data_IF_444618177578
#
_entry.id   IF_444618177578
#
_cell.length_a   1.000
_cell.length_b   1.000
_cell.length_c   1.000
_cell.angle_alpha   90.00
_cell.angle_beta   90.00
_cell.angle_gamma   90.00
#
_symmetry.space_group_name_H-M   'P 1'
#
loop_
_entity.id
_entity.type
_entity.pdbx_description
1 polymer ?
#
# COMPACT_ATOMS: atom_id res chain seq x y z
N UNK A 1 -30.68 23.47 43.10
CA UNK A 1 -29.16 23.91 44.21
C UNK A 1 -27.60 23.49 43.00
N UNK A 2 -27.19 24.51 42.17
CA UNK A 2 -26.50 24.73 41.58
C UNK A 2 -24.92 24.96 42.09
N UNK A 3 -23.62 23.92 42.03
CA UNK A 3 -22.56 24.44 42.32
C UNK A 3 -21.91 23.32 41.54
N UNK A 4 -20.40 23.34 40.79
CA UNK A 4 -19.49 24.61 40.80
C UNK A 4 -18.58 24.35 39.44
N UNK A 5 -18.59 24.64 38.60
CA UNK A 5 -17.32 24.55 37.57
C UNK A 5 -16.06 25.21 37.98
N UNK A 6 -14.84 24.68 38.43
CA UNK A 6 -13.55 24.80 38.16
C UNK A 6 -12.87 24.01 37.18
N UNK A 7 -12.16 25.23 36.45
CA UNK A 7 -11.08 24.32 35.46
C UNK A 7 -9.34 24.28 35.86
N UNK A 8 -8.90 23.31 35.94
CA UNK A 8 -7.76 22.86 36.25
C UNK A 8 -6.74 22.26 35.20
N UNK A 9 -6.05 23.48 34.91
CA UNK A 9 -4.83 23.77 33.91
C UNK A 9 -3.57 23.48 34.57
N UNK A 10 -2.82 22.64 33.04
CA UNK A 10 -1.97 21.96 33.88
C UNK A 10 -0.62 22.97 33.60
N UNK A 11 0.35 23.09 34.62
CA UNK A 11 1.39 23.52 34.98
C UNK A 11 2.77 23.07 35.05
N UNK A 12 3.28 23.19 33.64
CA UNK A 12 4.38 22.46 33.20
C UNK A 12 5.94 23.48 34.04
N UNK A 13 7.09 22.85 34.39
CA UNK A 13 8.45 23.55 34.14
C UNK A 13 9.44 23.46 33.25
N UNK A 14 10.26 24.66 33.15
CA UNK A 14 10.87 24.08 31.57
C UNK A 14 12.39 24.13 33.00
N UNK A 15 13.32 23.40 31.96
CA UNK A 15 14.82 23.79 31.88
C UNK A 15 15.73 22.63 31.34
N UNK A 16 16.67 22.67 30.12
CA UNK A 16 18.10 22.55 29.76
C UNK A 16 19.22 21.83 30.84
N UNK A 17 19.93 21.04 30.39
CA UNK A 17 21.29 21.12 30.48
C UNK A 17 22.11 19.63 29.61
N UNK A 18 23.15 19.75 28.70
CA UNK A 18 24.18 19.40 28.98
C UNK A 18 24.50 18.19 28.76
N UNK A 19 24.97 17.98 27.46
CA UNK A 19 26.27 17.99 26.50
C UNK A 19 26.91 16.27 26.78
N UNK A 20 27.49 16.42 25.74
CA UNK A 20 29.02 15.41 25.28
C UNK A 20 29.06 14.12 24.26
N UNK A 21 29.56 14.65 23.65
CA UNK A 21 29.68 13.85 22.37
C UNK A 21 31.64 13.48 22.82
N UNK A 22 32.03 12.55 22.16
CA UNK A 22 33.35 11.86 21.92
C UNK A 22 33.76 11.21 20.67
N UNK A 23 34.18 12.54 20.24
CA UNK A 23 34.84 11.83 18.52
C UNK A 23 36.05 11.04 18.85
N UNK A 24 36.49 9.63 18.16
CA UNK A 24 37.33 9.20 18.10
C UNK A 24 37.92 8.79 16.56
N UNK A 25 38.97 8.56 16.22
CA UNK A 25 39.44 8.99 15.07
C UNK A 25 39.97 7.37 13.79
N UNK A 26 40.30 8.16 12.94
CA UNK A 26 41.11 7.27 11.82
C UNK A 26 41.47 6.50 11.10
N UNK A 27 41.59 5.44 10.45
CA UNK A 27 42.45 5.05 9.98
C UNK A 27 42.74 5.28 8.28
N UNK A 28 43.58 5.84 8.10
CA UNK A 28 44.02 5.80 6.47
C UNK A 28 44.82 4.19 6.34
N UNK A 29 44.77 3.56 4.79
CA UNK A 29 45.84 3.88 4.03
C UNK A 29 45.44 2.54 2.79
N UNK A 30 45.73 3.63 1.60
CA UNK A 30 45.53 2.07 0.55
C UNK A 30 45.22 2.82 -0.64
N UNK A 31 45.71 3.58 -1.17
CA UNK A 31 45.44 3.75 -3.06
C UNK A 31 46.35 3.24 -3.20
N UNK A 32 47.17 3.27 -4.71
CA UNK A 32 46.37 3.06 -5.69
C UNK A 32 46.78 2.26 -7.12
N UNK A 33 45.50 2.03 -8.04
CA UNK A 33 46.37 1.65 -9.54
C UNK A 33 45.52 1.67 -10.47
N UNK A 34 45.78 2.77 -11.52
CA UNK A 34 45.03 3.12 -12.94
C UNK A 34 45.06 2.28 -13.51
N UNK A 35 44.46 2.43 -14.84
CA UNK A 35 44.72 2.60 -16.46
C UNK A 35 43.17 0.62 -17.15
N UNK A 36 43.29 0.56 -17.73
CA UNK A 36 42.70 1.25 -19.26
C UNK A 36 41.64 0.99 -19.73
N UNK A 37 40.22 1.82 -20.46
CA UNK A 37 39.74 1.62 -21.96
C UNK A 37 39.83 -0.14 -22.17
N UNK A 38 38.49 -0.64 -22.79
CA UNK A 38 38.23 -0.46 -24.22
C UNK A 38 36.81 -0.64 -24.21
N UNK A 39 36.66 -0.14 -25.94
CA UNK A 39 35.33 0.33 -26.12
C UNK A 39 34.79 -1.29 -27.14
N UNK A 40 33.40 -1.79 -27.12
CA UNK A 40 32.69 -2.16 -28.45
C UNK A 40 31.49 -2.28 -28.24
N UNK A 41 30.17 -1.25 -28.67
CA UNK A 41 29.77 -2.00 -28.90
C UNK A 41 29.84 -2.16 -30.98
N UNK A 42 29.28 -3.53 -31.63
CA UNK A 42 27.80 -2.90 -32.79
C UNK A 42 26.92 -3.61 -32.63
N UNK A 43 25.79 -3.15 -32.87
CA UNK A 43 24.40 -3.14 -34.02
C UNK A 43 24.76 -3.67 -34.95
N UNK A 44 24.06 -4.84 -36.10
CA UNK A 44 22.72 -4.80 -36.73
C UNK A 44 22.43 -5.40 -37.56
N UNK A 45 20.85 -5.54 -37.90
CA UNK A 45 20.48 -6.19 -39.05
C UNK A 45 20.03 -7.71 -38.74
N UNK A 46 18.62 -8.11 -39.13
CA UNK A 46 17.71 -7.80 -39.59
C UNK A 46 17.34 -8.48 -41.04
N UNK A 47 16.87 -9.16 -41.02
CA UNK A 47 15.40 -9.60 -42.43
C UNK A 47 14.37 -10.38 -42.16
N UNK A 48 13.04 -10.13 -42.51
CA UNK A 48 11.99 -10.68 -42.84
C UNK A 48 11.96 -11.86 -43.38
N UNK A 49 11.00 -12.83 -43.02
CA UNK A 49 9.71 -12.89 -43.70
C UNK A 49 9.16 -14.12 -43.69
N UNK A 50 7.35 -14.07 -43.55
CA UNK A 50 6.57 -15.03 -44.40
C UNK A 50 6.61 -16.55 -43.87
N UNK A 51 5.39 -16.45 -43.07
CA UNK A 51 4.38 -17.25 -43.53
C UNK A 51 3.92 -18.33 -42.74
N UNK A 52 2.72 -19.31 -41.93
CA UNK A 52 2.05 -20.40 -41.26
C UNK A 52 1.67 -21.72 -42.11
N UNK A 53 1.88 -22.70 -42.00
CA UNK A 53 0.89 -23.71 -42.11
C UNK A 53 0.21 -24.68 -41.16
N UNK A 54 -1.04 -24.09 -40.46
CA UNK A 54 -2.29 -25.14 -39.83
C UNK A 54 -1.50 -26.12 -39.75
N UNK A 55 -2.61 -27.13 -38.90
CA UNK A 55 -3.21 -28.39 -38.45
C UNK A 55 -2.58 -29.41 -37.63
N UNK A 56 -3.32 -29.72 -36.34
CA UNK A 56 -3.84 -30.79 -35.61
C UNK A 56 -4.62 -31.32 -36.27
N UNK A 57 -5.17 -32.69 -36.34
CA UNK A 57 -4.98 -33.00 -34.97
C UNK A 57 -4.80 -34.93 -35.27
N UNK A 58 -4.71 -35.72 -34.14
CA UNK A 58 -4.56 -37.08 -33.62
C UNK A 58 -3.64 -38.04 -33.36
N UNK A 59 -3.71 -38.73 -32.32
CA UNK A 59 -3.68 -39.94 -31.47
C UNK A 59 -3.16 -41.36 -32.39
N UNK A 60 -2.03 -41.78 -31.64
CA UNK A 60 -1.80 -43.00 -31.51
C UNK A 60 -0.91 -43.50 -31.06
N UNK A 61 -0.49 -44.37 -30.14
CA UNK A 61 0.20 -45.64 -29.59
C UNK A 61 1.70 -45.31 -30.12
N UNK A 62 3.01 -46.14 -29.02
CA UNK A 62 2.61 -46.88 -28.32
C UNK A 62 4.38 -47.41 -28.00
N UNK A 63 4.45 -47.98 -26.66
CA UNK A 63 6.21 -48.49 -26.33
C UNK A 63 7.34 -48.22 -26.74
N UNK A 64 7.65 -48.26 -26.00
CA UNK A 64 9.24 -48.04 -25.87
C UNK A 64 9.56 -48.53 -24.55
N UNK A 65 9.47 -49.69 -23.75
CA UNK A 65 10.04 -51.08 -22.76
C UNK A 65 11.56 -51.01 -23.64
N UNK A 66 12.51 -50.55 -22.99
CA UNK A 66 13.65 -51.46 -22.50
C UNK A 66 14.30 -51.04 -20.95
N UNK A 67 13.87 -51.62 -19.54
CA UNK A 67 15.16 -51.56 -18.62
C UNK A 67 16.35 -52.80 -19.29
N UNK A 68 17.17 -52.55 -18.22
CA UNK A 68 17.85 -53.92 -17.42
C UNK A 68 19.08 -52.89 -16.73
N UNK A 69 18.61 -53.15 -15.41
CA UNK A 69 20.28 -52.65 -14.45
C UNK A 69 19.48 -52.83 -12.80
N UNK A 70 19.25 -53.34 -12.43
CA UNK A 70 19.02 -54.33 -11.04
C UNK A 70 19.89 -54.70 -10.15
N UNK A 71 20.34 -54.77 -9.03
CA UNK A 71 20.05 -54.55 -7.52
C UNK A 71 20.50 -54.16 -6.66
N UNK A 72 19.64 -53.80 -6.10
CA UNK A 72 19.03 -54.59 -4.18
C UNK A 72 20.31 -55.22 -3.51
N UNK A 73 20.46 -54.50 -2.46
CA UNK A 73 20.38 -55.62 -1.14
C UNK A 73 20.02 -54.55 0.17
N UNK A 74 19.05 -54.75 0.72
CA UNK A 74 18.56 -54.56 1.81
C UNK A 74 19.28 -55.28 3.20
N UNK A 75 19.44 -53.98 4.50
CA UNK A 75 19.51 -54.71 5.97
C UNK A 75 19.77 -53.59 6.72
N UNK A 76 18.55 -53.31 7.16
CA UNK A 76 18.10 -52.63 8.57
C UNK A 76 18.73 -52.80 9.68
N UNK A 77 19.18 -52.15 10.78
CA UNK A 77 19.23 -52.02 11.70
C UNK A 77 19.12 -50.80 12.35
N UNK A 78 18.00 -50.47 13.01
CA UNK A 78 17.91 -49.91 14.57
C UNK A 78 18.79 -48.79 14.84
N UNK A 79 18.37 -47.33 15.26
CA UNK A 79 18.11 -46.97 16.62
C UNK A 79 18.39 -45.20 16.84
N UNK A 80 17.19 -44.49 16.88
CA UNK A 80 17.58 -43.48 17.68
C UNK A 80 17.07 -41.82 16.83
N UNK A 81 15.77 -41.11 16.95
CA UNK A 81 14.88 -40.97 17.77
C UNK A 81 14.29 -40.63 17.18
N UNK A 82 12.86 -41.41 16.75
CA UNK A 82 11.15 -40.50 17.00
C UNK A 82 11.40 -39.48 17.79
N UNK A 83 11.19 -38.10 17.64
CA UNK A 83 10.57 -37.81 18.60
C UNK A 83 8.98 -36.95 18.10
N UNK A 84 8.09 -38.12 18.33
CA UNK A 84 6.88 -38.23 19.01
C UNK A 84 6.48 -37.30 19.91
N UNK A 85 6.57 -35.63 19.94
CA UNK A 85 5.03 -35.13 21.17
C UNK A 85 4.76 -34.50 20.41
N UNK A 86 3.54 -34.76 19.75
CA UNK A 86 2.56 -34.91 19.69
C UNK A 86 1.67 -35.31 20.66
N UNK A 87 1.99 -35.76 21.68
CA UNK A 87 1.05 -34.62 22.91
C UNK A 87 0.63 -34.37 22.92
N UNK A 88 -1.25 -34.11 22.47
CA UNK A 88 -1.94 -33.58 23.94
C UNK A 88 -1.54 -33.66 24.98
N UNK A 89 -0.58 -33.23 25.22
CA UNK A 89 -0.06 -33.07 26.73
C UNK A 89 -1.31 -32.17 26.78
N UNK A 90 -2.30 -32.53 28.28
CA UNK A 90 -2.62 -31.78 29.23
C UNK A 90 -2.46 -30.21 29.31
N UNK A 91 -2.76 -29.55 28.34
CA UNK A 91 -2.48 -27.95 28.45
C UNK A 91 -2.61 -27.75 29.89
N UNK A 92 -1.17 -27.29 30.54
CA UNK A 92 -1.12 -27.04 31.92
C UNK A 92 -1.30 -25.57 32.39
N UNK A 93 -1.86 -25.52 32.89
CA UNK A 93 -2.17 -23.62 33.97
C UNK A 93 -0.77 -22.96 34.22
N UNK A 94 -0.73 -21.87 34.50
CA UNK A 94 0.67 -21.24 35.43
C UNK A 94 0.65 -21.74 36.44
N UNK A 95 -0.26 -22.77 37.60
CA UNK A 95 0.02 -23.20 38.43
C UNK A 95 0.71 -24.77 38.26
N UNK A 96 0.97 -24.95 37.16
CA UNK A 96 1.02 -27.10 36.85
C UNK A 96 0.08 -27.49 36.77
N UNK A 97 -0.94 -27.41 36.88
CA UNK A 97 -2.09 -28.42 37.12
C UNK A 97 -2.97 -28.57 35.67
N UNK A 98 -3.53 -29.83 35.51
CA UNK A 98 -3.96 -29.77 33.98
C UNK A 98 -5.48 -28.65 33.87
N UNK A 99 -5.54 -28.17 32.82
CA UNK A 99 -6.24 -27.43 32.45
C UNK A 99 -7.97 -27.57 32.36
N UNK A 100 -8.95 -26.91 33.21
CA UNK A 100 -10.06 -27.38 33.38
C UNK A 100 -10.66 -27.32 31.94
N UNK A 101 -11.81 -27.91 31.62
CA UNK A 101 -12.88 -27.53 30.25
C UNK A 101 -12.94 -26.28 30.20
N UNK A 102 -12.68 -25.39 31.01
CA UNK A 102 -13.24 -23.63 30.86
C UNK A 102 -12.37 -23.38 30.11
N UNK A 103 -10.67 -23.42 31.30
CA UNK A 103 -9.76 -23.07 30.86
C UNK A 103 -9.67 -23.01 29.42
N UNK A 104 -9.50 -24.31 28.92
CA UNK A 104 -9.26 -25.15 27.54
C UNK A 104 -9.84 -24.43 26.49
N UNK A 105 -11.27 -23.97 26.37
CA UNK A 105 -11.89 -23.55 25.35
C UNK A 105 -11.73 -21.82 25.27
N UNK A 106 -11.09 -21.49 26.32
CA UNK A 106 -10.31 -20.06 26.65
C UNK A 106 -9.11 -20.04 26.07
N UNK A 107 -8.38 -20.39 26.04
CA UNK A 107 -7.16 -20.50 25.40
C UNK A 107 -7.65 -20.84 23.85
N UNK A 108 -7.93 -21.89 23.78
CA UNK A 108 -8.53 -21.89 21.92
C UNK A 108 -9.39 -20.94 21.50
N UNK A 109 -9.86 -20.26 22.24
CA UNK A 109 -10.72 -19.36 21.56
C UNK A 109 -9.50 -17.74 21.62
N UNK A 110 -8.59 -17.57 22.52
CA UNK A 110 -7.31 -16.75 22.47
C UNK A 110 -6.22 -17.31 21.55
N UNK A 111 -6.13 -18.39 20.99
CA UNK A 111 -5.43 -19.22 20.04
C UNK A 111 -6.20 -18.64 18.55
N UNK A 112 -7.42 -18.75 18.53
CA UNK A 112 -8.07 -18.34 17.32
C UNK A 112 -7.99 -16.82 16.57
N UNK A 113 -8.19 -16.21 18.08
CA UNK A 113 -8.18 -14.53 17.83
C UNK A 113 -6.88 -14.29 17.55
N UNK A 114 -5.53 -14.77 18.20
CA UNK A 114 -4.14 -14.89 17.67
C UNK A 114 -3.76 -14.68 16.24
N UNK A 115 -4.13 -15.46 15.62
CA UNK A 115 -4.18 -16.44 14.34
C UNK A 115 -5.17 -15.30 13.35
N UNK A 116 -6.25 -14.69 13.70
CA UNK A 116 -7.24 -13.76 12.78
C UNK A 116 -6.15 -12.64 13.04
N UNK A 117 -5.66 -12.00 14.16
CA UNK A 117 -5.21 -10.77 14.40
C UNK A 117 -3.94 -10.76 13.44
N UNK A 118 -3.08 -11.38 13.95
CA UNK A 118 -1.82 -12.27 13.03
C UNK A 118 -1.88 -11.68 11.55
N UNK A 119 -3.35 -12.25 11.06
CA UNK A 119 -3.22 -12.07 9.24
C UNK A 119 -3.97 -10.85 9.13
N UNK A 120 -4.77 -10.55 10.31
CA UNK A 120 -5.23 -8.96 10.08
C UNK A 120 -3.93 -7.97 9.26
N UNK A 121 -3.39 -8.23 10.83
CA UNK A 121 -2.24 -7.00 10.73
C UNK A 121 -0.77 -7.52 9.17
N UNK A 122 -0.50 -8.16 8.84
CA UNK A 122 -0.15 -9.02 7.75
C UNK A 122 -0.74 -8.85 6.46
N UNK A 123 -1.78 -8.83 6.34
CA UNK A 123 -2.39 -8.26 5.34
C UNK A 123 -2.54 -6.87 5.03
N UNK A 124 -2.64 -6.36 5.64
CA UNK A 124 -1.89 -4.68 5.63
C UNK A 124 -0.63 -4.51 5.40
N UNK A 125 0.18 -5.01 5.97
CA UNK A 125 1.66 -4.70 5.63
C UNK A 125 2.09 -4.84 4.22
N UNK A 126 1.50 -6.75 4.04
CA UNK A 126 1.98 -7.31 2.75
C UNK A 126 1.57 -6.48 1.70
N UNK A 127 0.41 -5.42 1.73
CA UNK A 127 -0.15 -4.49 0.65
C UNK A 127 0.47 -3.33 0.72
N UNK A 128 0.90 -2.81 1.81
CA UNK A 128 1.18 -1.44 2.28
C UNK A 128 2.67 -1.14 1.76
N UNK A 129 3.72 -2.22 2.18
CA UNK A 129 4.62 -2.21 1.40
C UNK A 129 5.48 -1.29 2.51
N UNK A 130 6.55 -0.40 1.55
CA UNK A 130 7.35 0.48 2.31
C UNK A 130 6.42 1.49 3.08
N UNK A 131 5.08 2.09 2.65
CA UNK A 131 3.89 2.54 3.29
C UNK A 131 3.11 2.29 4.68
N UNK A 132 3.87 0.98 5.00
CA UNK A 132 2.91 0.46 5.82
C UNK A 132 4.20 0.74 6.85
N UNK A 133 3.98 0.54 8.00
CA UNK A 133 4.75 0.25 9.19
C UNK A 133 4.77 -0.92 9.79
N UNK A 134 5.69 -1.16 10.63
CA UNK A 134 5.84 -2.55 11.53
C UNK A 134 4.91 -3.01 12.13
N UNK A 135 3.55 -4.13 12.24
CA UNK A 135 2.52 -4.93 13.15
C UNK A 135 2.97 -4.73 14.22
N UNK A 136 2.26 -3.72 15.27
CA UNK A 136 2.27 -4.00 16.33
C UNK A 136 1.11 -4.51 17.56
N UNK A 137 1.26 -5.48 17.92
CA UNK A 137 0.62 -6.15 18.78
C UNK A 137 -0.21 -6.13 20.20
N UNK A 138 -1.13 -6.26 20.62
CA UNK A 138 -1.64 -5.85 22.13
C UNK A 138 -2.08 -7.36 22.88
N UNK A 139 -1.21 -7.66 23.89
CA UNK A 139 -1.61 -9.11 24.47
C UNK A 139 -2.47 -9.36 25.29
N UNK A 140 -2.84 -10.48 25.27
CA UNK A 140 -3.75 -10.93 26.63
C UNK A 140 -3.46 -12.56 27.51
N UNK A 141 -2.80 -12.43 28.64
CA UNK A 141 -2.27 -13.82 28.79
C UNK A 141 -3.22 -14.65 29.10
N UNK A 142 -3.27 -16.19 28.59
CA UNK A 142 -4.14 -17.28 28.78
C UNK A 142 -3.90 -18.07 30.22
N UNK A 143 -4.86 -18.63 30.62
CA UNK A 143 -4.33 -19.61 31.69
C UNK A 143 -3.37 -20.61 31.80
N UNK A 144 -2.83 -20.96 30.06
CA UNK A 144 -1.73 -21.78 30.30
C UNK A 144 -0.65 -21.11 30.46
N UNK A 145 -0.22 -19.69 30.89
CA UNK A 145 0.80 -18.67 30.56
C UNK A 145 1.53 -18.59 29.31
N UNK A 146 0.72 -18.76 28.32
CA UNK A 146 1.10 -17.97 26.89
C UNK A 146 0.25 -16.92 26.30
N UNK A 147 1.00 -15.75 25.65
CA UNK A 147 0.56 -14.62 25.14
C UNK A 147 0.13 -14.54 24.20
N UNK A 148 -1.03 -14.36 23.88
CA UNK A 148 -2.10 -14.31 22.48
C UNK A 148 -2.00 -12.83 22.08
N UNK A 149 -1.85 -12.79 20.94
CA UNK A 149 -2.00 -11.28 20.30
C UNK A 149 -4.00 -11.39 20.15
N UNK A 150 -4.47 -10.31 20.88
CA UNK A 150 -6.12 -10.18 21.00
C UNK A 150 -6.46 -8.48 20.59
N UNK A 151 -5.26 -7.80 19.94
CA UNK A 151 -5.73 -6.91 19.19
C UNK A 151 -3.91 -6.30 18.28
N UNK A 152 -4.32 -5.85 17.69
CA UNK A 152 -3.41 -4.99 16.70
C UNK A 152 -3.33 -4.17 15.67
N UNK A 153 -2.62 -3.63 15.10
CA UNK A 153 -2.60 -2.61 14.10
C UNK A 153 -1.22 -2.34 13.39
N UNK A 154 -1.11 -1.83 12.22
CA UNK A 154 -0.19 -1.36 11.20
C UNK A 154 -0.44 0.62 10.70
N UNK A 155 0.54 0.87 11.14
CA UNK A 155 0.28 2.20 10.93
C UNK A 155 0.54 2.48 9.25
N UNK A 156 -0.05 3.33 8.51
CA UNK A 156 -0.26 3.35 7.36
C UNK A 156 -0.14 5.02 7.13
N UNK A 157 1.13 5.17 6.05
CA UNK A 157 1.05 6.72 5.84
C UNK A 157 0.47 7.40 4.46
N UNK A 158 -0.34 7.75 4.74
CA UNK A 158 -1.24 8.66 4.19
C UNK A 158 -1.44 9.66 4.01
N UNK A 159 -0.09 10.40 3.84
CA UNK A 159 0.92 11.90 3.61
C UNK A 159 0.86 11.76 2.39
N UNK A 160 0.18 13.26 1.53
CA UNK A 160 0.82 13.33 0.23
C UNK A 160 2.36 13.95 0.19
N UNK A 161 2.83 13.52 -1.33
CA UNK A 161 4.14 13.82 -1.52
C UNK A 161 4.16 15.13 -2.13
N UNK A 162 5.02 15.70 -0.90
CA UNK A 162 4.81 17.83 -1.49
C UNK A 162 5.33 17.59 -2.97
N UNK A 163 4.80 18.58 -3.67
CA UNK A 163 5.43 19.35 -4.61
C UNK A 163 5.25 17.66 -5.97
N UNK A 164 5.07 16.81 -5.69
CA UNK A 164 4.78 15.71 -7.01
C UNK A 164 3.16 15.28 -7.28
N UNK A 165 2.17 15.48 -7.57
CA UNK A 165 1.05 14.93 -8.00
C UNK A 165 0.94 13.60 -8.00
N UNK A 166 1.69 13.48 -9.32
CA UNK A 166 2.19 12.20 -9.90
C UNK A 166 2.22 10.86 -8.79
N UNK A 167 3.32 11.20 -8.21
CA UNK A 167 4.24 10.03 -7.21
C UNK A 167 2.98 10.14 -5.79
N UNK A 168 1.92 11.28 -5.28
CA UNK A 168 0.99 11.48 -4.82
C UNK A 168 -0.42 10.21 -5.16
N UNK A 169 -0.29 10.23 -6.17
CA UNK A 169 -1.32 9.43 -6.84
C UNK A 169 -1.17 8.51 -7.01
N UNK A 170 0.08 7.76 -7.07
CA UNK A 170 0.62 6.34 -6.94
C UNK A 170 0.66 6.15 -5.60
N UNK A 171 0.93 6.85 -4.74
CA UNK A 171 1.28 6.37 -3.17
C UNK A 171 0.23 6.11 -2.53
N UNK A 172 -1.07 6.95 -2.98
CA UNK A 172 -2.24 6.76 -2.27
C UNK A 172 -2.93 5.12 -2.86
N UNK A 173 -2.76 5.23 -4.04
CA UNK A 173 -3.42 4.10 -4.62
C UNK A 173 -2.94 2.76 -3.49
N UNK A 174 -1.77 3.01 -3.63
CA UNK A 174 -0.85 1.60 -2.54
C UNK A 174 -1.87 1.62 -0.87
N UNK A 175 -1.93 2.81 -0.63
CA UNK A 175 -1.88 3.43 1.06
C UNK A 175 -3.69 3.08 1.17
N UNK A 176 -4.52 3.30 0.03
CA UNK A 176 -6.13 3.01 0.39
C UNK A 176 -6.48 1.42 0.10
N UNK A 177 -5.33 0.98 -1.24
CA UNK A 177 -5.53 -0.36 -1.21
C UNK A 177 -4.55 -1.46 0.08
N UNK A 178 -3.56 -0.75 0.67
CA UNK A 178 -3.46 -1.78 1.93
C UNK A 178 -4.44 -1.71 3.55
N UNK A 179 -4.97 0.18 3.36
CA UNK A 179 -6.14 0.05 4.53
C UNK A 179 -7.20 -0.76 3.79
N UNK A 180 -7.26 -1.47 3.03
CA UNK A 180 -8.81 -2.24 2.64
C UNK A 180 -8.19 -3.53 2.53
N UNK A 181 -7.37 -4.15 2.68
CA UNK A 181 -6.37 -5.35 2.56
C UNK A 181 -6.96 -6.47 3.42
N UNK A 182 -7.15 -6.63 4.62
CA UNK A 182 -7.86 -7.02 5.41
C UNK A 182 -10.05 -7.49 4.58
N UNK A 183 -10.33 -8.82 4.92
CA UNK A 183 -11.41 -8.79 4.54
C UNK A 183 -12.87 -8.03 5.29
N UNK A 184 -12.04 -7.86 6.60
CA UNK A 184 -12.84 -6.98 7.35
C UNK A 184 -12.00 -5.25 8.03
N UNK A 185 -11.86 -4.93 7.36
CA UNK A 185 -10.96 -3.74 7.54
C UNK A 185 -11.92 -2.50 9.06
N UNK A 186 -10.95 -2.23 9.76
CA UNK A 186 -11.35 -1.78 11.12
C UNK A 186 -11.80 -0.41 10.49
N UNK A 187 -12.59 0.16 11.48
CA UNK A 187 -13.06 1.87 11.37
C UNK A 187 -12.07 2.61 10.92
N UNK A 188 -10.86 2.16 11.60
CA UNK A 188 -9.53 3.10 10.91
C UNK A 188 -9.26 3.12 10.43
N UNK A 189 -9.13 1.87 9.45
CA UNK A 189 -8.31 1.55 8.17
C UNK A 189 -9.61 2.12 7.37
N UNK A 190 -10.68 2.10 7.25
CA UNK A 190 -11.52 2.94 6.53
C UNK A 190 -11.64 4.09 6.22
N UNK A 191 -11.06 4.87 7.71
CA UNK A 191 -11.21 6.34 7.62
C UNK A 191 -9.90 6.85 6.38
N UNK A 192 -8.67 6.11 7.15
CA UNK A 192 -7.49 6.04 5.77
C UNK A 192 -7.65 5.54 4.38
N UNK A 193 -8.53 5.28 4.39
CA UNK A 193 -8.54 4.59 2.80
C UNK A 193 -9.45 6.11 2.38
N UNK A 194 -10.25 6.50 3.11
CA UNK A 194 -11.21 7.68 2.59
C UNK A 194 -10.33 8.62 2.49
N UNK A 195 -9.51 8.88 3.50
CA UNK A 195 -8.69 10.28 3.97
C UNK A 195 -7.53 9.73 2.34
N UNK A 196 -7.02 8.55 1.68
CA UNK A 196 -6.83 8.31 0.87
C UNK A 196 -7.29 8.53 -0.65
N UNK A 197 -8.40 8.49 -0.65
CA UNK A 197 -9.34 8.37 -1.56
C UNK A 197 -9.62 10.22 -2.24
N UNK A 198 -9.87 10.89 -0.99
CA UNK A 198 -9.21 12.74 -1.39
C UNK A 198 -8.01 12.66 -1.48
N UNK A 199 -7.13 12.31 -1.35
CA UNK A 199 -5.87 12.58 -1.66
C UNK A 199 -5.55 12.65 -2.93
N UNK A 200 -6.30 11.80 -3.64
CA UNK A 200 -5.73 10.84 -4.44
C UNK A 200 -6.79 11.76 -5.98
N UNK A 201 -8.13 11.98 -4.76
CA UNK A 201 -8.70 13.34 -5.99
C UNK A 201 -8.03 14.79 -6.35
N UNK A 202 -7.53 15.53 -4.93
CA UNK A 202 -7.11 16.22 -4.98
C UNK A 202 -5.33 16.67 -6.21
N UNK A 203 -4.26 15.45 -5.69
CA UNK A 203 -3.53 14.95 -6.91
C UNK A 203 -3.77 14.74 -8.47
N UNK A 204 -4.97 14.48 -8.85
CA UNK A 204 -5.50 14.47 -9.89
C UNK A 204 -6.44 16.19 -10.48
N UNK A 205 -6.82 16.58 -10.04
CA UNK A 205 -6.98 17.86 -9.95
C UNK A 205 -5.33 18.95 -10.54
N UNK A 206 -4.34 18.76 -9.13
CA UNK A 206 -3.29 19.25 -9.35
C UNK A 206 -2.75 19.03 -10.86
N UNK A 207 -2.73 17.77 -11.15
CA UNK A 207 -2.08 17.27 -12.49
C UNK A 207 -2.70 18.10 -13.58
N UNK A 208 -4.07 18.03 -13.47
CA UNK A 208 -4.63 18.55 -14.99
C UNK A 208 -4.59 20.09 -15.13
N UNK A 209 -4.36 20.72 -13.55
CA UNK A 209 -3.66 22.16 -13.64
C UNK A 209 -2.39 22.14 -14.81
N UNK A 210 -1.48 21.21 -14.09
CA UNK A 210 -0.27 21.40 -14.96
C UNK A 210 -0.35 21.04 -16.35
N UNK A 211 -1.08 20.13 -16.82
CA UNK A 211 -0.94 19.89 -18.21
C UNK A 211 -1.91 21.56 -18.99
N UNK A 212 -2.71 21.96 -18.05
CA UNK A 212 -3.16 22.93 -19.12
C UNK A 212 -2.35 24.63 -18.96
N UNK A 213 -1.75 24.46 -17.81
CA UNK A 213 -0.25 25.30 -17.67
C UNK A 213 0.42 25.41 -18.65
N UNK A 214 1.10 23.89 -18.81
CA UNK A 214 2.17 23.72 -19.74
C UNK A 214 1.39 23.91 -21.24
N UNK A 215 0.30 23.56 -21.51
CA UNK A 215 0.12 24.05 -23.08
C UNK A 215 -0.09 24.97 -23.30
N UNK A 216 -0.81 25.79 -22.55
CA UNK A 216 -1.01 27.41 -22.65
C UNK A 216 0.54 28.02 -22.63
N UNK A 217 1.55 27.76 -21.93
CA UNK A 217 3.03 28.35 -22.04
C UNK A 217 4.04 28.29 -23.16
N UNK A 218 3.40 26.49 -23.70
CA UNK A 218 3.81 26.37 -25.36
C UNK A 218 3.34 26.90 -26.04
N UNK A 219 2.26 27.08 -26.26
CA UNK A 219 1.53 28.03 -27.21
C UNK A 219 1.99 29.26 -27.20
N UNK A 220 2.60 30.33 -26.11
CA UNK A 220 2.77 31.49 -25.97
C UNK A 220 4.17 31.59 -26.57
N UNK A 221 4.92 30.55 -27.10
CA UNK A 221 6.49 30.55 -27.24
C UNK A 221 6.90 30.33 -28.78
N UNK A 222 5.51 29.82 -29.38
CA UNK A 222 6.07 29.60 -30.91
C UNK A 222 5.30 31.24 -31.84
N UNK A 223 4.52 32.20 -31.41
CA UNK A 223 4.35 33.14 -31.67
C UNK A 223 4.91 34.51 -31.95
N UNK A 224 6.37 34.46 -31.60
CA UNK A 224 7.00 35.25 -31.77
C UNK A 224 7.62 35.37 -33.32
N UNK A 225 7.66 34.93 -34.01
CA UNK A 225 8.08 35.20 -36.03
C UNK A 225 6.88 35.42 -36.61
N UNK A 226 6.55 36.67 -37.34
CA UNK A 226 5.45 36.65 -38.46
C UNK A 226 3.95 36.85 -37.37
N UNK A 227 3.61 38.10 -37.75
CA UNK A 227 3.13 38.76 -38.52
C UNK A 227 2.66 40.49 -38.16
N UNK A 228 3.76 41.10 -39.29
CA UNK A 228 3.77 42.56 -39.43
C UNK A 228 1.95 42.75 -40.17
N UNK A 229 1.67 43.64 -40.18
CA UNK A 229 0.37 44.32 -41.06
C UNK A 229 -0.73 43.13 -41.23
N UNK A 230 -1.86 43.37 -40.56
CA UNK A 230 -3.10 43.85 -41.24
C UNK A 230 -4.25 44.13 -39.96
N UNK A 231 -4.21 45.39 -40.97
CA UNK A 231 -5.11 46.62 -39.65
C UNK A 231 -6.85 45.96 -39.78
N UNK A 232 -6.78 45.91 -38.33
CA UNK A 232 -8.79 46.12 -38.29
C UNK A 232 -9.74 46.81 -39.09
N UNK A 233 -10.51 46.17 -40.24
CA UNK A 233 -11.54 46.79 -40.29
C UNK A 233 -12.72 46.18 -39.65
N UNK A 234 -13.77 47.40 -38.85
CA UNK A 234 -14.40 47.77 -38.25
C UNK A 234 -15.79 46.69 -39.04
N UNK A 235 -16.46 45.90 -38.27
CA UNK A 235 -17.99 45.16 -38.83
C UNK A 235 -18.92 45.77 -38.15
N UNK A 236 -19.91 46.67 -38.35
CA UNK A 236 -21.33 47.11 -38.14
C UNK A 236 -21.98 46.10 -37.89
N UNK A 237 -22.83 46.68 -36.82
CA UNK A 237 -24.49 46.43 -36.55
C UNK A 237 -24.85 45.13 -37.31
N UNK A 238 -25.77 44.21 -36.23
CA UNK A 238 -27.03 44.40 -36.53
C UNK A 238 -27.89 43.43 -35.07
N UNK A 239 -28.81 44.33 -34.59
CA UNK A 239 -29.40 43.92 -33.12
C UNK A 239 -30.52 42.85 -33.94
N UNK A 240 -30.96 42.60 -33.63
CA UNK A 240 -32.29 41.62 -33.44
C UNK A 240 -33.44 42.10 -32.25
N UNK A 241 -33.85 43.06 -31.98
CA UNK A 241 -34.73 43.57 -30.92
C UNK A 241 -36.58 42.89 -32.17
N UNK A 242 -37.17 41.82 -31.44
CA UNK A 242 -38.63 41.42 -31.52
C UNK A 242 -39.00 41.49 -30.63
N UNK A 243 -39.73 42.50 -30.22
CA UNK A 243 -40.71 42.72 -28.84
C UNK A 243 -41.80 42.02 -29.11
N UNK A 244 -42.51 41.71 -28.33
CA UNK A 244 -43.76 41.08 -27.69
C UNK A 244 -44.09 40.42 -26.74
N UNK A 245 -44.40 41.01 -25.61
CA UNK A 245 -45.64 41.77 -24.91
C UNK A 245 -46.54 40.70 -23.80
N UNK A 246 -46.29 41.96 -22.92
CA UNK A 246 -47.19 41.41 -21.45
C UNK A 246 -47.89 39.76 -21.17
N UNK A 247 -48.32 40.25 -19.55
CA UNK A 247 -49.63 39.17 -19.19
C UNK A 247 -48.81 37.57 -18.55
N UNK A 248 -49.04 37.02 -17.75
CA UNK A 248 -49.93 37.90 -16.55
C UNK A 248 -48.67 37.14 -14.74
N UNK A 249 -48.54 38.02 -14.06
CA UNK A 249 -48.79 37.16 -12.79
C UNK A 249 -49.73 36.74 -12.20
N UNK A 250 -49.10 35.82 -11.87
CA UNK A 250 -50.27 35.41 -10.20
C UNK A 250 -49.22 34.61 -9.60
N UNK A 251 -49.63 34.66 -8.25
CA UNK A 251 -48.67 33.82 -7.03
C UNK A 251 -49.53 32.74 -7.09
N UNK A 252 -48.81 31.17 -6.70
CA UNK A 252 -49.68 30.30 -6.09
C UNK A 252 -49.74 30.69 -4.83
N UNK A 253 -50.71 30.77 -4.47
CA UNK A 253 -52.06 30.45 -3.25
C UNK A 253 -51.95 29.19 -2.15
N UNK A 254 -51.15 29.30 -1.22
CA UNK A 254 -51.53 28.09 -0.31
C UNK A 254 -52.82 27.45 -0.33
N UNK A 255 -53.41 26.45 0.05
CA UNK A 255 -54.32 25.67 0.23
C UNK A 255 -53.95 23.89 0.44
N UNK A 256 -54.36 23.41 1.56
CA UNK A 256 -55.19 23.34 3.35
C UNK A 256 -54.45 22.54 3.67
#
# INVERSE_FOLDING_TARGET
>A
MPVGLTSSTPVFPPSIGTGVQPERPGRSDGQPTATAEDSRRPVSSGSESARPRNSAPNQSARNESNASGQGEDQRSSSTSSEGERQGVGAERGVDGEPLTRGELREVRQLEARDREVRAHERAHQAVGGQYAGSPQYTYTQGPDGDRYATGGEVSIDAAPIKGDPQATLEKMRIVRAAALAPANPSAQDQRVAAEATQAMLQAQLQLARQESGASRLESTGESGKESRSRQPAASSYEVVALNGDRADTEPFRASA
#
